data_IF_458907952604
#
_entry.id   IF_458907952604
#
_cell.length_a   1.000
_cell.length_b   1.000
_cell.length_c   1.000
_cell.angle_alpha   90.00
_cell.angle_beta   90.00
_cell.angle_gamma   90.00
#
_symmetry.space_group_name_H-M   'P 1'
#
loop_
_entity.id
_entity.type
_entity.pdbx_description
1 polymer ?
#
# COMPACT_ATOMS: atom_id res chain seq x y z
N UNK A 1 -6.18 21.37 -8.83
CA UNK A 1 -5.86 19.42 -9.57
C UNK A 1 -4.58 19.75 -8.71
N UNK A 2 -3.88 18.03 -8.17
CA UNK A 2 -3.11 17.69 -8.10
C UNK A 2 -1.76 18.33 -9.02
N UNK A 3 -0.29 18.26 -8.50
CA UNK A 3 0.47 19.05 -9.55
C UNK A 3 1.37 17.17 -9.92
N UNK A 4 2.02 17.58 -11.40
CA UNK A 4 2.23 16.21 -11.89
C UNK A 4 3.36 16.79 -12.29
N UNK A 5 4.02 15.35 -11.80
CA UNK A 5 5.62 14.98 -12.15
C UNK A 5 6.30 14.00 -12.76
N UNK A 6 7.11 14.62 -13.55
CA UNK A 6 7.70 13.30 -14.57
C UNK A 6 8.89 13.10 -13.39
N UNK A 7 9.18 11.23 -13.42
CA UNK A 7 10.36 11.00 -12.53
C UNK A 7 11.19 9.57 -13.93
N UNK A 8 12.64 9.39 -13.48
CA UNK A 8 13.41 8.47 -14.06
C UNK A 8 13.40 7.31 -13.51
N UNK A 9 13.05 7.10 -12.06
CA UNK A 9 12.86 5.61 -11.39
C UNK A 9 11.50 5.73 -10.91
N UNK A 10 10.81 4.42 -10.64
CA UNK A 10 9.54 4.69 -9.28
C UNK A 10 9.65 3.38 -9.11
N UNK A 11 10.42 1.82 -9.00
CA UNK A 11 10.92 0.77 -8.41
C UNK A 11 11.97 1.17 -7.75
N UNK A 12 11.95 1.26 -6.32
CA UNK A 12 13.30 1.18 -5.65
C UNK A 12 14.00 -0.18 -4.87
N UNK A 13 14.83 -0.54 -5.20
CA UNK A 13 15.40 -1.51 -4.27
C UNK A 13 15.45 -0.98 -3.35
N UNK A 14 15.00 -2.06 -1.70
CA UNK A 14 15.75 -1.48 -0.47
C UNK A 14 16.95 -2.55 -0.35
N UNK A 15 18.45 -2.06 0.61
CA UNK A 15 19.51 -2.92 0.92
C UNK A 15 18.86 -4.01 1.55
N UNK A 16 18.38 -4.58 2.61
CA UNK A 16 17.80 -5.65 3.24
C UNK A 16 16.03 -5.31 3.50
N UNK A 17 15.52 -6.75 3.00
CA UNK A 17 14.69 -6.98 3.31
C UNK A 17 14.34 -6.76 5.25
N UNK A 18 12.91 -5.62 5.26
CA UNK A 18 12.69 -5.48 6.77
C UNK A 18 11.44 -7.09 6.99
N UNK A 19 11.68 -7.30 7.82
CA UNK A 19 10.84 -8.94 8.28
C UNK A 19 9.20 -8.79 8.34
N UNK A 20 8.65 -7.58 8.83
CA UNK A 20 7.47 -6.83 8.51
C UNK A 20 6.77 -6.59 7.45
N UNK A 21 7.84 -5.80 6.85
CA UNK A 21 7.42 -4.80 5.67
C UNK A 21 7.24 -6.02 4.21
N UNK A 22 8.10 -7.07 3.94
CA UNK A 22 8.81 -7.91 3.20
C UNK A 22 8.89 -7.06 1.94
N UNK A 23 9.78 -5.65 2.29
CA UNK A 23 9.83 -4.54 1.39
C UNK A 23 11.62 -4.80 0.38
N UNK A 24 11.66 -5.67 -0.27
CA UNK A 24 12.33 -5.80 -1.12
C UNK A 24 12.73 -4.49 -2.38
N UNK A 25 11.49 -4.48 -2.71
CA UNK A 25 11.45 -3.03 -3.38
C UNK A 25 10.09 -2.21 -2.97
N UNK A 26 10.39 -1.25 -3.00
CA UNK A 26 9.28 0.03 -3.05
C UNK A 26 8.65 0.72 -4.38
N UNK A 27 7.43 1.40 -3.87
CA UNK A 27 6.24 1.41 -5.18
C UNK A 27 5.70 2.63 -4.57
N UNK A 28 6.28 4.05 -4.61
CA UNK A 28 4.85 5.21 -4.71
C UNK A 28 4.79 6.07 -5.62
N UNK A 29 3.54 5.83 -6.00
CA UNK A 29 3.03 5.88 -7.08
C UNK A 29 2.79 7.70 -6.84
N UNK A 30 2.86 8.48 -5.45
CA UNK A 30 2.36 10.31 -5.15
C UNK A 30 2.91 10.50 -4.66
N UNK A 31 2.86 11.83 -4.31
CA UNK A 31 3.66 12.25 -3.22
C UNK A 31 2.98 13.24 -2.42
N UNK A 32 2.81 13.36 -1.35
CA UNK A 32 1.92 13.66 -0.29
C UNK A 32 0.78 13.07 -0.17
N UNK A 33 -0.23 13.21 1.54
CA UNK A 33 -1.02 12.42 0.98
C UNK A 33 -2.07 13.42 1.99
N UNK A 34 -3.68 12.52 1.15
CA UNK A 34 -4.58 13.18 1.73
C UNK A 34 -5.32 13.07 2.51
N UNK A 35 -4.88 11.96 3.38
CA UNK A 35 -5.57 11.59 4.72
C UNK A 35 -5.14 12.61 5.93
N UNK A 36 -4.04 13.53 5.54
CA UNK A 36 -3.75 14.64 6.59
C UNK A 36 -3.36 13.63 7.85
N UNK A 37 -2.68 12.79 8.36
CA UNK A 37 -2.58 12.17 9.70
C UNK A 37 -1.91 12.95 10.42
N UNK A 38 -1.99 13.42 11.61
CA UNK A 38 -1.65 14.13 12.89
C UNK A 38 0.04 13.20 12.88
N UNK A 39 -0.33 12.25 13.41
CA UNK A 39 1.05 11.25 13.53
C UNK A 39 1.71 10.96 12.13
N UNK A 40 1.60 11.38 11.09
CA UNK A 40 2.73 11.20 9.61
C UNK A 40 3.68 10.97 10.14
N UNK A 41 4.82 10.16 10.03
CA UNK A 41 6.54 10.45 10.04
C UNK A 41 6.84 11.20 8.79
N UNK A 42 6.04 10.97 7.65
CA UNK A 42 6.37 11.24 6.40
C UNK A 42 6.26 13.05 6.64
N UNK A 43 5.62 13.57 7.46
CA UNK A 43 5.08 15.27 7.61
C UNK A 43 6.50 15.88 8.96
N UNK A 44 7.13 15.14 9.08
CA UNK A 44 7.92 15.37 10.23
C UNK A 44 7.03 16.45 11.28
N UNK A 45 8.17 17.72 11.85
CA UNK A 45 7.07 17.71 12.94
C UNK A 45 6.21 19.52 12.31
N UNK A 46 5.74 19.17 10.70
CA UNK A 46 4.71 20.19 10.16
C UNK A 46 3.36 19.62 10.50
N UNK A 47 2.62 20.08 11.38
CA UNK A 47 1.94 19.91 12.28
C UNK A 47 0.78 20.70 11.56
N UNK A 48 -0.61 19.94 11.26
CA UNK A 48 -1.54 21.75 10.80
C UNK A 48 -1.56 22.04 9.26
N UNK A 49 -0.44 21.94 8.67
CA UNK A 49 -0.48 21.95 7.00
C UNK A 49 -1.03 21.06 6.39
N UNK A 50 -2.45 21.27 5.69
CA UNK A 50 -3.21 20.40 4.55
C UNK A 50 -2.20 20.03 3.56
N UNK A 51 -1.45 18.62 3.49
CA UNK A 51 -1.01 17.60 2.42
C UNK A 51 -1.64 18.14 1.50
N UNK A 52 -2.96 17.94 1.03
CA UNK A 52 -3.97 18.02 -0.13
C UNK A 52 -3.46 18.87 -1.48
N UNK A 53 -3.31 19.75 -1.11
CA UNK A 53 -2.70 20.87 -1.94
C UNK A 53 -1.37 20.87 -2.45
N UNK A 54 -0.44 20.16 -1.80
CA UNK A 54 0.73 19.17 -2.13
C UNK A 54 0.67 18.16 -3.01
N UNK A 55 -0.24 17.91 -3.39
CA UNK A 55 -0.29 16.25 -3.48
C UNK A 55 0.15 16.68 -5.14
N UNK A 56 1.07 15.71 -5.29
CA UNK A 56 1.73 14.88 -6.54
C UNK A 56 2.04 13.80 -7.20
N UNK A 57 1.21 13.81 -8.01
CA UNK A 57 0.97 12.57 -9.18
C UNK A 57 2.15 12.48 -10.14
N UNK A 58 2.73 11.50 -9.85
CA UNK A 58 4.01 10.44 -10.58
C UNK A 58 3.59 10.53 -11.99
N UNK A 59 3.22 11.13 -13.07
CA UNK A 59 1.97 11.21 -14.22
C UNK A 59 2.69 10.10 -15.39
N UNK A 60 4.58 9.65 -15.18
CA UNK A 60 4.57 8.93 -16.32
C UNK A 60 5.34 7.75 -15.68
N UNK A 61 4.52 7.62 -14.11
CA UNK A 61 5.10 6.30 -13.33
C UNK A 61 4.62 4.83 -14.14
N UNK A 62 3.77 4.45 -15.08
CA UNK A 62 3.40 3.40 -15.44
C UNK A 62 4.17 2.90 -16.41
N UNK A 63 5.23 3.77 -17.35
CA UNK A 63 5.78 3.52 -18.88
C UNK A 63 6.99 3.50 -17.60
N UNK A 64 7.08 3.83 -16.45
CA UNK A 64 8.56 3.76 -15.77
C UNK A 64 8.81 2.80 -15.26
N UNK A 65 7.63 2.01 -14.50
CA UNK A 65 7.69 0.82 -14.13
C UNK A 65 7.49 -0.22 -15.00
N UNK A 66 6.76 -0.44 -15.92
CA UNK A 66 6.95 -1.40 -16.92
C UNK A 66 8.18 -1.90 -17.39
N UNK A 67 9.30 -0.76 -18.12
CA UNK A 67 10.53 -1.07 -18.00
C UNK A 67 11.36 -1.17 -16.87
N UNK A 68 11.50 -1.28 -15.92
CA UNK A 68 11.79 -1.68 -14.49
C UNK A 68 11.20 -3.19 -14.02
N UNK A 69 10.28 -3.27 -14.26
CA UNK A 69 10.05 -4.68 -13.57
C UNK A 69 10.48 -5.62 -14.92
N UNK A 70 9.84 -4.90 -16.24
CA UNK A 70 10.84 -6.53 -17.45
C UNK A 70 12.03 -6.58 -17.19
N UNK A 71 13.21 -5.37 -16.96
CA UNK A 71 13.83 -5.74 -16.53
C UNK A 71 14.88 -6.35 -15.39
N UNK A 72 14.03 -6.60 -14.35
CA UNK A 72 13.93 -7.17 -13.61
C UNK A 72 13.33 -8.66 -13.23
N UNK A 73 12.54 -8.84 -14.03
CA UNK A 73 12.03 -10.08 -14.39
C UNK A 73 13.13 -10.93 -15.49
N UNK A 74 13.53 -10.12 -16.07
CA UNK A 74 14.72 -10.60 -17.06
C UNK A 74 16.01 -11.30 -16.32
N UNK A 75 15.95 -10.48 -15.23
CA UNK A 75 17.19 -10.83 -14.34
C UNK A 75 16.72 -12.38 -13.30
N UNK A 76 15.69 -12.62 -13.22
CA UNK A 76 15.43 -13.43 -11.86
C UNK A 76 15.30 -12.94 -10.55
N UNK A 77 15.27 -11.25 -10.64
CA UNK A 77 15.25 -10.77 -9.34
C UNK A 77 14.13 -10.22 -8.89
N UNK A 78 13.19 -11.09 -8.31
CA UNK A 78 11.79 -11.48 -7.71
C UNK A 78 11.79 -10.69 -6.53
N UNK A 79 11.17 -10.01 -5.64
CA UNK A 79 11.08 -9.92 -4.47
C UNK A 79 9.35 -8.97 -4.03
N UNK A 80 8.99 -9.06 -2.95
CA UNK A 80 7.98 -8.48 -2.56
C UNK A 80 8.08 -7.00 -2.82
N UNK A 81 7.09 -6.31 -3.66
CA UNK A 81 7.27 -5.02 -4.13
C UNK A 81 6.21 -4.33 -2.95
N UNK A 82 6.29 -3.17 -2.19
CA UNK A 82 5.93 -2.63 -0.89
C UNK A 82 5.10 -1.66 -1.48
N UNK A 83 3.74 -1.42 -1.34
CA UNK A 83 3.42 -0.25 -1.74
C UNK A 83 2.84 0.77 -0.73
N UNK A 84 3.03 2.06 -0.32
CA UNK A 84 2.93 3.12 0.77
C UNK A 84 4.22 2.36 1.74
N UNK A 85 5.69 2.88 1.24
CA UNK A 85 6.42 2.86 1.72
C UNK A 85 6.78 4.52 2.07
N UNK A 86 5.95 5.42 1.35
CA UNK A 86 5.74 6.77 2.29
C UNK A 86 4.40 7.82 1.90
N UNK A 87 4.00 7.01 0.86
CA UNK A 87 2.24 7.40 0.30
C UNK A 87 1.72 6.41 0.29
N UNK A 88 0.17 6.72 0.57
CA UNK A 88 -0.57 5.36 0.74
C UNK A 88 -1.08 5.37 -1.02
N UNK A 89 -1.21 4.16 -1.44
CA UNK A 89 -1.76 4.15 -2.71
C UNK A 89 -3.33 4.08 -3.45
N UNK A 90 -3.93 4.64 -1.95
CA UNK A 90 -5.07 4.13 -2.70
C UNK A 90 -6.06 5.66 -1.95
N UNK A 91 -5.11 6.69 -2.19
CA UNK A 91 -5.72 7.86 -2.09
C UNK A 91 -6.93 8.37 -2.58
N UNK A 92 -7.86 9.17 -2.33
CA UNK A 92 -9.44 9.90 -2.61
C UNK A 92 -8.80 9.86 -4.45
N UNK A 93 -7.85 10.48 -4.78
CA UNK A 93 -7.87 10.96 -5.80
C UNK A 93 -7.30 9.38 -7.27
N UNK A 94 -6.91 8.39 -6.33
CA UNK A 94 -6.68 7.12 -7.02
C UNK A 94 -8.21 6.69 -7.66
N UNK A 95 -9.49 6.63 -7.55
CA UNK A 95 -10.48 6.90 -7.76
C UNK A 95 -10.81 7.46 -9.38
N UNK A 96 -10.01 8.56 -9.78
CA UNK A 96 -9.81 8.99 -11.09
C UNK A 96 -8.22 8.92 -11.69
N UNK A 97 -7.23 8.48 -10.85
CA UNK A 97 -5.91 8.73 -11.67
C UNK A 97 -5.73 7.23 -12.05
N UNK A 98 -6.27 5.62 -11.36
CA UNK A 98 -6.46 4.52 -11.38
C UNK A 98 -4.81 4.11 -11.82
N UNK A 99 -3.77 4.66 -10.76
CA UNK A 99 -2.34 4.68 -11.30
C UNK A 99 -2.34 3.29 -10.50
N UNK A 100 -2.62 3.37 -9.36
CA UNK A 100 -2.78 1.88 -8.30
C UNK A 100 -2.79 0.51 -9.24
N UNK A 101 -4.05 0.33 -9.51
CA UNK A 101 -4.52 -0.44 -10.00
C UNK A 101 -3.69 -0.76 -11.59
N UNK A 102 -3.26 0.44 -12.43
CA UNK A 102 -2.30 -0.17 -13.53
C UNK A 102 -1.44 -0.93 -12.99
N UNK A 103 -0.82 -0.05 -12.25
CA UNK A 103 0.86 -0.58 -11.64
C UNK A 103 0.47 -2.12 -11.15
N UNK A 104 -1.02 -2.45 -10.68
CA UNK A 104 -0.68 -3.77 -10.00
C UNK A 104 -0.97 -5.05 -11.32
N UNK A 105 -1.95 -4.34 -12.34
CA UNK A 105 -1.76 -5.09 -13.60
C UNK A 105 -0.66 -5.50 -14.45
N UNK A 106 0.80 -4.42 -14.00
CA UNK A 106 1.69 -4.65 -14.57
C UNK A 106 2.53 -5.82 -13.20
N UNK A 107 2.65 -5.23 -11.99
CA UNK A 107 2.96 -6.11 -11.16
C UNK A 107 2.49 -7.73 -11.22
N UNK A 108 1.09 -7.88 -11.89
CA UNK A 108 0.97 -9.34 -12.30
C UNK A 108 0.99 -9.86 -13.18
N UNK A 109 1.20 -9.28 -14.51
CA UNK A 109 2.16 -9.70 -15.96
C UNK A 109 3.60 -9.72 -15.32
N UNK A 110 4.30 -9.30 -14.51
CA UNK A 110 5.83 -9.65 -14.60
C UNK A 110 5.54 -10.50 -13.26
N UNK A 111 4.72 -10.91 -12.77
CA UNK A 111 4.94 -12.15 -11.63
C UNK A 111 5.37 -11.43 -10.25
N UNK A 112 5.35 -10.35 -9.82
CA UNK A 112 6.17 -10.01 -8.62
C UNK A 112 5.00 -9.62 -8.01
N UNK A 113 5.32 -10.57 -6.56
CA UNK A 113 4.78 -10.50 -5.19
C UNK A 113 4.34 -9.34 -4.78
N UNK A 114 3.27 -8.47 -4.01
CA UNK A 114 3.17 -7.50 -3.43
C UNK A 114 2.80 -7.61 -1.98
N UNK A 115 2.88 -6.00 -1.18
CA UNK A 115 2.31 -6.16 -0.25
C UNK A 115 1.81 -4.59 -0.32
N UNK A 116 0.61 -4.46 0.08
CA UNK A 116 -0.16 -3.05 0.11
C UNK A 116 -0.57 -3.02 1.67
N UNK A 117 0.30 -1.61 1.91
CA UNK A 117 -0.54 -1.51 3.48
C UNK A 117 -1.27 0.31 3.00
N UNK A 118 -2.42 -0.19 3.27
CA UNK A 118 -3.39 0.87 3.36
C UNK A 118 -4.15 1.19 4.11
N UNK A 119 -4.71 2.58 4.26
CA UNK A 119 -6.28 2.89 5.22
C UNK A 119 -7.50 2.92 4.50
N UNK A 120 -7.77 2.76 3.12
CA UNK A 120 -8.90 2.77 2.31
C UNK A 120 -9.18 1.68 1.80
N UNK A 121 -10.67 1.87 1.74
CA UNK A 121 -11.51 0.38 0.72
C UNK A 121 -11.35 0.62 -0.50
N UNK A 122 -10.97 1.73 -0.74
CA UNK A 122 -10.36 1.44 -1.90
C UNK A 122 -10.23 0.49 -3.07
N UNK A 123 -8.76 -0.43 -1.89
CA UNK A 123 -8.10 -1.55 -2.18
C UNK A 123 -9.06 -2.77 -2.43
N UNK A 124 -10.23 -2.47 -2.22
CA UNK A 124 -11.02 -3.64 -2.38
C UNK A 124 -11.64 -3.90 -4.05
N UNK A 125 -11.32 -2.64 -4.98
CA UNK A 125 -11.62 -2.38 -6.01
C UNK A 125 -10.57 -3.38 -6.88
N UNK A 126 -9.54 -3.64 -6.36
CA UNK A 126 -8.82 -4.49 -7.06
C UNK A 126 -8.57 -6.15 -6.71
N UNK A 127 -8.84 -6.37 -6.02
CA UNK A 127 -9.33 -7.39 -5.71
C UNK A 127 -9.27 -9.06 -6.47
N UNK A 128 -9.93 -8.13 -7.48
CA UNK A 128 -9.62 -9.55 -8.76
C UNK A 128 -8.15 -9.21 -9.66
N UNK A 129 -7.00 -8.46 -9.56
CA UNK A 129 -5.80 -8.35 -9.81
C UNK A 129 -5.20 -8.70 -8.54
N UNK A 130 -5.22 -9.01 -7.42
CA UNK A 130 -4.53 -9.60 -6.26
C UNK A 130 -4.72 -10.87 -6.39
N UNK A 131 -5.92 -11.29 -6.57
CA UNK A 131 -6.25 -12.93 -6.66
C UNK A 131 -5.25 -13.08 -7.44
N UNK A 132 -5.12 -12.67 -8.72
CA UNK A 132 -3.85 -13.18 -9.46
C UNK A 132 -3.04 -13.37 -8.88
N UNK A 133 -2.17 -11.80 -8.46
CA UNK A 133 -0.69 -11.72 -8.14
C UNK A 133 -0.86 -12.77 -7.09
N UNK A 134 -1.51 -13.34 -6.20
CA UNK A 134 -1.60 -14.16 -4.77
C UNK A 134 -1.36 -15.65 -5.32
N UNK A 135 -1.75 -16.02 -6.26
CA UNK A 135 -1.55 -17.56 -6.81
C UNK A 135 -0.39 -17.32 -8.13
N UNK A 136 -0.11 -16.32 -8.59
CA UNK A 136 0.87 -16.85 -9.86
C UNK A 136 2.23 -16.04 -9.58
N UNK A 137 2.23 -15.03 -8.67
CA UNK A 137 3.67 -14.31 -8.44
C UNK A 137 5.02 -15.24 -8.00
N UNK A 138 6.11 -15.23 -8.35
CA UNK A 138 7.27 -15.35 -8.19
C UNK A 138 7.56 -15.25 -7.03
N UNK A 139 7.99 -16.13 -6.37
CA UNK A 139 7.84 -15.88 -4.45
C UNK A 139 9.63 -15.96 -4.45
N UNK A 140 10.74 -15.04 -3.40
CA UNK A 140 11.59 -15.04 -3.51
C UNK A 140 12.23 -16.54 -2.43
N UNK A 141 12.81 -16.78 -2.39
CA UNK A 141 13.86 -17.93 -2.04
C UNK A 141 14.05 -17.27 -0.48
N UNK A 142 13.95 -18.69 0.37
CA UNK A 142 13.93 -18.34 2.14
C UNK A 142 12.99 -17.43 2.47
N UNK A 143 11.83 -17.28 2.05
CA UNK A 143 10.31 -16.93 2.80
C UNK A 143 9.61 -18.44 3.04
N UNK A 144 8.90 -18.69 4.19
CA UNK A 144 8.58 -19.71 4.37
C UNK A 144 6.64 -19.29 3.68
N UNK A 145 6.78 -18.10 3.55
CA UNK A 145 5.08 -17.14 2.84
C UNK A 145 4.79 -17.66 1.81
N UNK A 146 3.43 -18.70 1.77
CA UNK A 146 2.52 -19.22 0.46
C UNK A 146 1.59 -18.44 -0.03
N UNK A 147 1.84 -17.27 0.19
CA UNK A 147 1.29 -15.74 -0.20
C UNK A 147 1.95 -14.58 -1.04
N UNK A 148 1.33 -14.89 -3.02
CA UNK A 148 2.17 -13.55 -3.39
C UNK A 148 1.82 -12.07 -3.39
N UNK A 149 0.81 -12.04 -2.56
CA UNK A 149 -0.34 -11.07 -2.36
C UNK A 149 -0.50 -10.44 -0.60
N UNK A 150 -0.07 -9.65 0.05
CA UNK A 150 -0.19 -9.16 1.20
C UNK A 150 -1.34 -8.07 1.56
N UNK A 151 -2.24 -7.45 2.00
CA UNK A 151 -3.15 -6.54 2.05
C UNK A 151 -3.48 -6.09 3.42
N UNK A 152 -2.38 -5.18 3.83
CA UNK A 152 -2.57 -4.72 5.84
C UNK A 152 -3.42 -3.64 5.95
N UNK A 153 -4.06 -3.08 6.85
CA UNK A 153 -4.75 -2.26 6.82
C UNK A 153 -4.26 -1.02 7.80
N UNK A 154 -4.01 -0.09 7.87
CA UNK A 154 -3.33 0.54 9.14
C UNK A 154 -4.47 1.64 9.27
N UNK A 155 -4.60 1.82 10.94
CA UNK A 155 -5.74 2.40 11.68
C UNK A 155 -5.13 2.90 13.01
N UNK A 156 -5.38 4.21 13.42
CA UNK A 156 -5.17 4.50 15.07
C UNK A 156 -6.14 4.36 15.56
N UNK A 157 -7.34 4.24 15.99
CA UNK A 157 -8.34 4.00 16.51
C UNK A 157 -9.21 3.21 15.48
N UNK A 158 -10.30 1.88 16.99
CA UNK A 158 -11.72 1.50 15.64
C UNK A 158 -12.46 2.79 16.19
N UNK A 159 -12.36 3.90 16.58
CA UNK A 159 -13.41 4.86 17.21
C UNK A 159 -13.44 6.13 16.33
N UNK A 160 -14.61 6.32 15.29
CA UNK A 160 -14.43 7.48 14.54
C UNK A 160 -14.20 8.42 14.73
N UNK A 161 -15.10 8.95 16.29
CA UNK A 161 -14.56 10.43 16.76
C UNK A 161 -13.34 10.88 16.72
N UNK A 162 -12.52 9.89 17.44
CA UNK A 162 -11.33 10.10 17.62
C UNK A 162 -10.00 9.85 16.43
N UNK A 163 -11.01 8.60 15.50
CA UNK A 163 -10.08 8.86 14.29
C UNK A 163 -10.26 10.55 13.40
N UNK A 164 -11.72 10.90 13.71
CA UNK A 164 -11.86 12.08 12.55
C UNK A 164 -10.71 13.32 12.87
N UNK A 165 -10.12 12.89 14.22
CA UNK A 165 -8.99 14.26 14.77
C UNK A 165 -7.93 13.47 14.65
N UNK A 166 -7.35 12.68 14.27
CA UNK A 166 -5.76 12.05 13.98
C UNK A 166 -5.53 11.94 12.65
N UNK A 167 -6.86 11.34 12.08
CA UNK A 167 -6.58 10.97 10.51
C UNK A 167 -7.67 12.00 9.74
N UNK A 168 -7.93 13.56 9.89
CA UNK A 168 -8.93 14.15 9.38
C UNK A 168 -9.48 14.11 8.17
N UNK A 169 -8.44 13.98 7.10
CA UNK A 169 -8.53 13.06 5.74
C UNK A 169 -8.77 11.86 5.14
N UNK A 170 -8.80 11.05 6.15
CA UNK A 170 -9.81 9.90 6.40
C UNK A 170 -10.79 9.84 6.79
N UNK A 171 -11.92 9.95 4.99
CA UNK A 171 -13.14 10.03 4.86
C UNK A 171 -13.26 8.28 4.88
N UNK A 172 -13.47 7.54 6.13
CA UNK A 172 -14.38 6.33 6.09
C UNK A 172 -15.51 6.38 5.62
N UNK A 173 -15.53 6.12 4.51
CA UNK A 173 -17.00 6.61 4.11
C UNK A 173 -17.80 4.72 3.87
N UNK A 174 -17.62 4.18 5.48
CA UNK A 174 -19.01 3.15 5.77
C UNK A 174 -19.12 3.83 6.81
N UNK A 175 -20.80 4.22 7.22
CA UNK A 175 -21.58 3.73 8.37
C UNK A 175 -21.63 2.34 8.92
N UNK A 176 -20.23 2.18 8.92
CA UNK A 176 -20.39 0.85 10.03
C UNK A 176 -18.44 0.42 9.35
N UNK A 177 -17.86 0.74 10.58
CA UNK A 177 -16.70 0.16 10.59
C UNK A 177 -16.77 -1.42 11.55
N UNK A 178 -17.99 -1.77 11.12
CA UNK A 178 -18.21 -2.85 11.64
C UNK A 178 -18.29 -3.86 10.60
N UNK A 179 -18.35 -3.51 9.05
CA UNK A 179 -18.32 -4.25 7.33
C UNK A 179 -17.15 -4.56 7.26
N UNK A 180 -16.30 -3.60 7.06
CA UNK A 180 -14.44 -4.26 7.15
C UNK A 180 -14.42 -5.38 7.86
N UNK A 181 -14.49 -5.74 9.14
CA UNK A 181 -14.88 -7.14 9.92
C UNK A 181 -15.12 -7.79 9.36
N UNK A 182 -16.69 -7.52 8.96
CA UNK A 182 -17.30 -8.88 8.42
C UNK A 182 -16.58 -9.59 6.92
N UNK A 183 -15.88 -8.87 6.41
CA UNK A 183 -15.31 -9.14 5.46
C UNK A 183 -13.60 -9.99 5.58
N UNK A 184 -13.31 -9.52 6.60
CA UNK A 184 -11.84 -10.16 7.35
C UNK A 184 -12.30 -10.84 8.34
N UNK A 185 -13.22 -11.16 9.21
CA UNK A 185 -13.98 -12.14 9.35
C UNK A 185 -14.57 -13.37 8.86
N UNK A 186 -14.76 -13.36 7.42
CA UNK A 186 -15.15 -14.82 6.65
C UNK A 186 -14.21 -15.47 6.74
N UNK A 187 -14.71 -16.42 7.71
CA UNK A 187 -13.56 -17.75 7.03
C UNK A 187 -13.46 -18.29 5.75
N UNK A 188 -13.84 -17.88 4.25
CA UNK A 188 -14.23 -18.03 3.15
C UNK A 188 -13.32 -16.72 2.60
N UNK A 189 -13.00 -16.14 2.26
CA UNK A 189 -12.01 -15.15 1.80
C UNK A 189 -10.77 -15.75 1.51
N UNK A 190 -10.33 -16.24 0.51
CA UNK A 190 -8.99 -16.43 -0.26
C UNK A 190 -8.04 -16.04 0.37
N UNK A 191 -7.71 -14.75 1.38
CA UNK A 191 -6.85 -13.98 0.95
C UNK A 191 -6.05 -14.11 2.81
N UNK A 192 -5.16 -13.85 2.81
CA UNK A 192 -4.98 -13.18 4.34
C UNK A 192 -4.71 -12.38 4.70
N UNK A 193 -5.82 -11.69 5.28
CA UNK A 193 -6.20 -10.32 5.50
C UNK A 193 -5.24 -10.01 6.72
N UNK A 194 -4.38 -9.68 6.79
CA UNK A 194 -3.40 -10.14 8.41
C UNK A 194 -3.81 -8.49 8.55
N UNK A 195 -4.81 -7.76 9.81
CA UNK A 195 -5.37 -6.70 10.79
C UNK A 195 -4.18 -6.42 11.07
N UNK A 196 -2.98 -5.30 10.87
CA UNK A 196 -1.98 -5.15 11.90
C UNK A 196 -2.41 -3.86 12.37
N UNK A 197 -2.93 -4.35 13.85
CA UNK A 197 -2.89 -3.04 14.99
C UNK A 197 -1.52 -2.71 14.83
N UNK A 198 -1.11 -1.17 14.66
CA UNK A 198 0.09 -0.77 15.08
C UNK A 198 -0.86 0.01 16.41
N UNK A 199 -0.32 -0.28 17.58
CA UNK A 199 -0.48 0.08 18.79
C UNK A 199 0.90 0.52 19.16
N UNK A 200 1.31 2.07 18.90
CA UNK A 200 2.95 1.95 19.40
C UNK A 200 2.57 2.42 21.37
N UNK A 201 3.29 1.13 21.89
CA UNK A 201 3.82 0.82 22.68
C UNK A 201 4.68 0.33 23.11
N UNK A 202 6.12 0.24 24.02
CA UNK A 202 7.07 -0.83 24.23
C UNK A 202 6.74 -1.58 24.60
N UNK A 203 7.49 -2.78 24.43
CA UNK A 203 7.27 -4.20 25.15
C UNK A 203 6.20 -5.02 24.52
N UNK A 204 7.13 -5.95 23.43
CA UNK A 204 6.33 -7.14 23.13
C UNK A 204 5.70 -7.16 22.01
N UNK A 205 6.50 -7.66 20.95
CA UNK A 205 5.94 -8.26 19.15
C UNK A 205 6.36 -9.29 19.71
N UNK A 206 5.90 -10.71 20.04
CA UNK A 206 5.48 -11.36 19.56
C UNK A 206 4.69 -11.90 18.29
N UNK A 207 5.02 -12.25 17.13
CA UNK A 207 3.70 -12.90 16.13
C UNK A 207 3.80 -12.85 14.72
N UNK A 208 4.95 -14.23 14.43
CA UNK A 208 5.24 -14.54 13.05
C UNK A 208 6.88 -13.79 12.35
#
# INVERSE_FOLDING_TARGET
MPHEKKVRSILNRTKRRDAWSLDDYTLDLYQACSFNCLYCYIRGSKYGVNLESSLTVKSNAIEVLERQLALRAKKGEYGFIVLSSITDPCLHIEKRYELTRKALELISTYRFPVHIITRSDLVLRDTDILDTIDKNAVRPAGLTLDRGCIVSFSFSTMDEEVASFFEPGLRLTWTGTGMMFRHIHRPHTKYSIKTLYIYNQPDNCVGL
#
